data_IF_675264960581
#
_entry.id   IF_675264960581
#
_cell.length_a   1.000
_cell.length_b   1.000
_cell.length_c   1.000
_cell.angle_alpha   90.00
_cell.angle_beta   90.00
_cell.angle_gamma   90.00
#
_symmetry.space_group_name_H-M   'P 1'
#
loop_
_entity.id
_entity.type
_entity.pdbx_description
1 polymer ?
#
# COMPACT_ATOMS: atom_id res chain seq x y z
N UNK A 1 29.99 18.33 -22.16
CA UNK A 1 29.38 17.28 -22.80
C UNK A 1 27.86 18.11 -22.38
N UNK A 2 27.11 18.94 -22.95
CA UNK A 2 26.33 20.20 -22.66
C UNK A 2 25.17 19.12 -22.50
N UNK A 3 24.15 18.69 -21.90
CA UNK A 3 23.02 17.64 -21.61
C UNK A 3 21.79 18.54 -22.61
N UNK A 4 21.59 17.93 -23.62
CA UNK A 4 20.09 18.82 -24.26
C UNK A 4 18.73 18.87 -23.66
N UNK A 5 18.08 20.05 -23.06
CA UNK A 5 17.50 20.56 -22.12
C UNK A 5 16.28 19.99 -23.15
N UNK A 6 16.13 19.78 -24.41
CA UNK A 6 14.55 18.93 -24.81
C UNK A 6 14.65 17.33 -24.29
N UNK A 7 16.03 17.03 -24.24
CA UNK A 7 15.96 15.35 -23.73
C UNK A 7 15.39 15.09 -22.53
N UNK A 8 15.32 16.36 -21.52
CA UNK A 8 14.43 16.54 -20.35
C UNK A 8 12.81 16.79 -20.33
N UNK A 9 12.74 17.33 -21.65
CA UNK A 9 11.66 17.76 -22.09
C UNK A 9 10.15 16.62 -21.75
N UNK A 10 9.46 16.34 -21.23
CA UNK A 10 8.38 15.06 -21.31
C UNK A 10 7.59 14.97 -22.35
N UNK A 11 7.02 14.47 -23.72
CA UNK A 11 6.40 14.72 -24.32
C UNK A 11 5.26 14.65 -23.69
N UNK A 12 3.81 15.48 -23.47
CA UNK A 12 2.56 15.75 -22.67
C UNK A 12 1.60 14.27 -23.11
N UNK A 13 1.95 13.35 -23.88
CA UNK A 13 1.16 12.28 -23.48
C UNK A 13 2.21 11.28 -23.04
N UNK A 14 3.37 10.75 -23.04
CA UNK A 14 3.74 10.56 -22.13
C UNK A 14 3.58 10.77 -20.47
N UNK A 15 3.58 12.16 -20.31
CA UNK A 15 3.35 12.30 -19.21
C UNK A 15 2.06 12.32 -18.64
N UNK A 16 0.79 12.26 -19.42
CA UNK A 16 -0.83 11.49 -19.54
C UNK A 16 -0.30 10.03 -19.26
N UNK A 17 0.38 9.36 -19.53
CA UNK A 17 0.19 7.89 -19.96
C UNK A 17 1.10 7.51 -18.88
N UNK A 18 2.38 7.89 -18.09
CA UNK A 18 2.96 7.62 -16.64
C UNK A 18 1.54 8.61 -15.71
N UNK A 19 0.93 9.41 -15.78
CA UNK A 19 -0.45 9.71 -14.96
C UNK A 19 -1.08 8.16 -14.29
N UNK A 20 -1.64 7.63 -15.93
CA UNK A 20 -2.59 6.50 -15.40
C UNK A 20 -1.85 5.51 -15.10
N UNK A 21 -0.64 4.92 -15.50
CA UNK A 21 0.04 3.88 -14.74
C UNK A 21 -0.12 4.25 -13.41
N UNK A 22 0.86 5.59 -12.83
CA UNK A 22 0.62 5.94 -11.45
C UNK A 22 -0.15 5.65 -10.41
N UNK A 23 -1.69 6.28 -10.88
CA UNK A 23 -3.14 6.25 -10.73
C UNK A 23 -3.21 4.85 -10.25
N UNK A 24 -3.36 4.08 -11.50
CA UNK A 24 -3.71 2.33 -11.42
C UNK A 24 -2.55 1.90 -10.34
N UNK A 25 -1.40 2.01 -10.23
CA UNK A 25 -0.37 1.63 -9.16
C UNK A 25 -0.71 1.95 -7.76
N UNK A 26 -1.24 3.05 -7.21
CA UNK A 26 -1.79 3.50 -6.51
C UNK A 26 -3.11 3.17 -6.37
N UNK A 27 -3.91 2.55 -7.21
CA UNK A 27 -5.09 1.76 -6.53
C UNK A 27 -5.26 0.58 -6.69
N UNK A 28 -4.15 -0.22 -6.56
CA UNK A 28 -3.82 -1.80 -6.56
C UNK A 28 -4.15 -2.31 -5.21
N UNK A 29 -4.44 -3.04 -5.12
CA UNK A 29 -4.87 -4.04 -4.00
C UNK A 29 -3.11 -4.04 -2.79
N UNK A 30 -2.27 -4.33 -3.64
CA UNK A 30 -1.22 -4.21 -2.78
C UNK A 30 -0.53 -2.52 -2.08
N UNK A 31 -1.06 -1.61 -3.01
CA UNK A 31 -0.93 -0.59 -2.41
C UNK A 31 -1.81 -0.23 -1.45
N UNK A 32 -3.12 -0.36 -1.50
CA UNK A 32 -4.02 -0.38 -0.68
C UNK A 32 -3.60 -1.13 1.10
N UNK A 33 -3.05 -2.05 0.70
CA UNK A 33 -2.81 -3.08 1.70
C UNK A 33 -1.65 -2.35 2.24
N UNK A 34 -0.79 -2.01 1.81
CA UNK A 34 0.82 -1.43 2.20
C UNK A 34 0.14 -0.07 3.03
N UNK A 35 -0.74 1.13 2.41
CA UNK A 35 -1.35 2.06 2.97
C UNK A 35 -1.65 1.59 4.61
N UNK A 36 -2.65 0.88 4.52
CA UNK A 36 -3.30 0.13 5.95
C UNK A 36 -2.09 -0.34 6.70
N UNK A 37 -1.23 -0.80 6.30
CA UNK A 37 -0.15 -1.33 6.75
C UNK A 37 0.84 -0.08 7.81
N UNK A 38 0.84 0.96 7.00
CA UNK A 38 1.84 2.07 7.01
C UNK A 38 0.96 2.96 7.96
N UNK A 39 -0.10 3.02 8.17
CA UNK A 39 -0.89 3.52 8.98
C UNK A 39 -0.72 3.27 10.52
N UNK A 40 -0.59 4.78 10.77
CA UNK A 40 0.16 4.24 12.41
C UNK A 40 -0.56 3.85 13.50
N UNK A 41 -0.94 2.31 13.88
CA UNK A 41 -2.18 2.23 14.84
C UNK A 41 -1.52 2.66 16.12
N UNK A 42 -2.05 2.98 17.16
CA UNK A 42 -1.79 3.26 18.59
C UNK A 42 -1.36 1.47 18.94
N UNK A 43 0.20 1.83 19.50
CA UNK A 43 1.12 0.60 19.78
C UNK A 43 0.70 -0.11 21.10
N UNK A 44 -0.39 0.59 22.24
CA UNK A 44 -1.06 -0.02 23.12
C UNK A 44 -2.16 -0.84 22.50
N UNK A 45 -2.90 -0.56 21.42
CA UNK A 45 -3.86 -1.21 21.35
C UNK A 45 -3.47 -2.73 20.66
N UNK A 46 -2.44 -2.17 19.78
CA UNK A 46 -1.81 -3.83 19.65
C UNK A 46 -1.18 -4.76 20.60
N UNK A 47 -0.81 -4.03 21.68
CA UNK A 47 -0.27 -5.17 22.52
C UNK A 47 -1.65 -5.17 23.79
N UNK A 48 -2.26 -4.45 23.74
CA UNK A 48 -3.57 -4.63 24.44
C UNK A 48 -4.89 -5.17 23.64
N UNK A 49 -4.68 -6.29 23.33
CA UNK A 49 -6.10 -6.76 22.09
C UNK A 49 -7.02 -7.13 23.29
N UNK A 50 -8.14 -6.54 22.99
CA UNK A 50 -9.45 -6.30 23.73
C UNK A 50 -10.18 -7.79 23.92
N UNK A 51 -9.73 -8.41 23.02
CA UNK A 51 -10.27 -9.84 22.65
C UNK A 51 -8.78 -11.20 22.97
N UNK A 52 -7.51 -10.65 23.84
CA UNK A 52 -6.66 -11.41 23.99
C UNK A 52 -5.72 -11.96 22.60
N UNK A 53 -6.41 -11.90 22.03
CA UNK A 53 -5.74 -11.73 20.23
C UNK A 53 -4.82 -10.99 19.69
N UNK A 54 -3.57 -11.35 19.37
CA UNK A 54 -2.44 -10.04 18.82
C UNK A 54 -3.10 -10.31 17.38
N UNK A 55 -3.55 -10.99 16.36
CA UNK A 55 -4.62 -10.43 15.35
C UNK A 55 -5.53 -11.56 15.35
N UNK A 56 -6.93 -10.87 15.28
CA UNK A 56 -8.22 -11.18 15.36
C UNK A 56 -8.78 -12.47 14.42
N UNK A 57 -8.18 -11.89 13.12
CA UNK A 57 -8.40 -12.19 11.44
C UNK A 57 -7.85 -13.84 11.52
N UNK A 58 -6.63 -13.45 12.03
CA UNK A 58 -5.59 -14.38 11.86
C UNK A 58 -6.33 -15.57 13.33
N UNK A 59 -6.33 -15.75 14.17
CA UNK A 59 -6.87 -16.46 15.06
C UNK A 59 -7.87 -17.04 14.54
N UNK A 60 -9.09 -16.50 14.05
CA UNK A 60 -10.54 -16.68 13.14
C UNK A 60 -10.06 -17.27 12.75
N UNK A 61 -8.98 -17.24 11.17
CA UNK A 61 -8.96 -18.39 10.31
C UNK A 61 -7.87 -19.19 10.53
N UNK A 62 -7.47 -19.38 11.77
CA UNK A 62 -6.82 -20.58 12.39
C UNK A 62 -7.97 -21.53 12.59
N UNK A 63 -8.23 -21.12 13.90
CA UNK A 63 -9.59 -21.87 14.68
C UNK A 63 -10.57 -22.64 13.65
N UNK A 64 -10.77 -21.89 11.87
CA UNK A 64 -11.76 -22.16 11.16
C UNK A 64 -11.16 -23.51 10.26
N UNK A 65 -10.04 -23.19 10.42
CA UNK A 65 -8.84 -24.65 10.01
C UNK A 65 -9.19 -25.64 10.95
N UNK A 66 -9.11 -25.95 12.14
CA UNK A 66 -8.92 -27.22 13.01
C UNK A 66 -10.61 -27.68 13.03
N UNK A 67 -11.45 -27.02 12.25
CA UNK A 67 -12.83 -27.89 12.33
C UNK A 67 -13.33 -27.95 11.17
#
# INVERSE_FOLDING_TARGET
MASDPTAAAMPIGLAVLLVGIAARQAASPTARIQTRLSMPLPRAALLAPAHGAFHLGAAAALRRWQE
#
